data_IF_117099930774
#
_entry.id   IF_117099930774
#
_cell.length_a   1.000
_cell.length_b   1.000
_cell.length_c   1.000
_cell.angle_alpha   90.00
_cell.angle_beta   90.00
_cell.angle_gamma   90.00
#
_symmetry.space_group_name_H-M   'P 1'
#
loop_
_entity.id
_entity.type
_entity.pdbx_description
1 polymer ?
#
# COMPACT_ATOMS: atom_id res chain seq x y z
N UNK A 1 11.95 -15.65 22.47
CA UNK A 1 12.60 -16.13 20.96
C UNK A 1 12.64 -14.76 20.55
N UNK A 2 13.51 -14.28 19.28
CA UNK A 2 13.43 -13.37 18.29
C UNK A 2 12.12 -13.93 17.15
N UNK A 3 10.99 -12.50 17.33
CA UNK A 3 10.32 -12.95 16.14
C UNK A 3 10.89 -13.11 14.89
N UNK A 4 10.18 -13.90 14.00
CA UNK A 4 10.82 -13.76 12.25
C UNK A 4 10.14 -14.07 11.74
N UNK A 5 9.97 -12.62 10.60
CA UNK A 5 9.30 -12.54 9.62
C UNK A 5 9.73 -12.75 7.92
N UNK A 6 9.01 -13.21 6.96
CA UNK A 6 9.44 -13.35 6.01
C UNK A 6 8.69 -12.10 5.31
N UNK A 7 9.12 -11.08 4.59
CA UNK A 7 8.41 -10.16 3.56
C UNK A 7 8.92 -10.55 2.18
N UNK A 8 7.99 -10.43 1.24
CA UNK A 8 8.16 -10.91 0.30
C UNK A 8 7.23 -9.84 -0.77
N UNK A 9 7.94 -8.95 -1.99
CA UNK A 9 8.49 -8.14 -2.45
C UNK A 9 8.93 -6.97 -1.40
N UNK A 10 9.77 -7.28 -0.63
CA UNK A 10 10.88 -6.86 0.09
C UNK A 10 11.82 -5.47 -0.35
N UNK A 11 11.91 -4.95 -1.59
CA UNK A 11 12.79 -4.00 -2.41
C UNK A 11 11.61 -3.08 -2.70
N UNK A 12 10.38 -3.71 -2.86
CA UNK A 12 9.32 -2.74 -2.88
C UNK A 12 9.35 -1.27 -2.12
N UNK A 13 8.67 -0.31 -2.48
CA UNK A 13 8.30 0.92 -1.85
C UNK A 13 8.12 1.05 -0.08
N UNK A 14 7.13 -0.07 0.03
CA UNK A 14 6.96 -0.37 1.74
C UNK A 14 7.70 -1.33 2.29
N UNK A 15 7.70 -2.12 1.23
CA UNK A 15 8.76 -3.79 1.72
C UNK A 15 10.27 -3.35 2.65
N UNK A 16 10.85 -2.06 1.56
CA UNK A 16 11.92 -1.62 2.60
C UNK A 16 11.75 -0.74 3.54
N UNK A 17 10.43 -0.39 3.55
CA UNK A 17 10.44 0.81 4.96
C UNK A 17 10.10 0.03 6.02
N UNK A 18 9.20 -1.50 5.70
CA UNK A 18 9.06 -2.30 7.16
C UNK A 18 10.04 -3.09 7.42
N UNK A 19 10.96 -3.68 6.23
CA UNK A 19 12.42 -4.36 6.36
C UNK A 19 13.10 -3.23 7.69
N UNK A 20 13.28 -2.00 7.20
CA UNK A 20 14.00 -0.78 8.08
C UNK A 20 13.08 -1.30 9.42
N UNK A 21 12.01 -1.14 9.70
CA UNK A 21 11.38 -0.91 11.01
C UNK A 21 11.37 -2.30 11.73
N UNK A 22 11.57 -3.82 10.95
CA UNK A 22 11.32 -4.35 11.86
C UNK A 22 12.92 -4.91 12.19
N UNK A 23 13.83 -4.62 11.08
CA UNK A 23 15.35 -4.43 12.01
C UNK A 23 15.79 -3.85 13.10
N UNK A 24 15.28 -2.42 13.22
CA UNK A 24 15.54 -1.80 14.06
C UNK A 24 14.63 -2.62 15.10
N UNK A 25 13.12 -3.07 15.63
CA UNK A 25 12.72 -3.93 16.17
C UNK A 25 13.42 -5.25 16.69
N UNK A 26 14.73 -5.22 16.37
CA UNK A 26 15.39 -6.57 16.42
C UNK A 26 14.74 -7.96 16.10
N UNK A 27 13.93 -7.72 14.92
CA UNK A 27 12.86 -9.00 14.56
C UNK A 27 14.55 -9.97 13.77
N UNK A 28 14.29 -11.05 13.32
CA UNK A 28 14.85 -12.11 12.09
C UNK A 28 14.06 -11.71 10.98
N UNK A 29 14.92 -11.24 9.63
CA UNK A 29 13.96 -10.58 8.95
C UNK A 29 14.49 -11.56 7.36
N UNK A 30 13.56 -12.19 6.66
CA UNK A 30 14.10 -12.41 5.79
C UNK A 30 13.26 -12.03 4.53
N UNK A 31 14.01 -11.81 3.56
CA UNK A 31 13.56 -11.27 2.02
C UNK A 31 13.47 -12.06 1.12
N UNK A 32 12.46 -11.86 0.30
CA UNK A 32 11.98 -12.65 -1.00
C UNK A 32 11.63 -11.60 -1.81
N UNK A 33 12.58 -11.27 -2.90
CA UNK A 33 11.97 -10.15 -4.26
C UNK A 33 12.49 -10.73 -5.51
N UNK A 34 12.07 -10.21 -6.53
CA UNK A 34 12.39 -10.75 -8.27
C UNK A 34 13.83 -9.91 -8.50
N UNK A 35 14.24 -8.77 -7.66
CA UNK A 35 15.76 -8.32 -7.79
C UNK A 35 16.72 -9.35 -6.92
N UNK A 36 15.98 -10.44 -6.24
CA UNK A 36 17.29 -11.49 -6.25
C UNK A 36 17.16 -12.86 -6.64
N UNK A 37 15.93 -12.65 -7.70
CA UNK A 37 15.76 -13.55 -8.85
C UNK A 37 15.04 -14.52 -8.05
N UNK A 38 14.37 -14.04 -6.71
CA UNK A 38 13.01 -15.09 -6.12
C UNK A 38 11.58 -14.71 -6.47
N UNK A 39 11.25 -15.09 -7.47
CA UNK A 39 9.48 -14.97 -7.43
C UNK A 39 8.83 -15.51 -6.56
N UNK A 40 7.61 -14.36 -6.25
CA UNK A 40 6.70 -14.98 -5.36
C UNK A 40 6.31 -16.54 -5.33
N UNK A 41 5.84 -16.68 -6.75
CA UNK A 41 4.91 -17.95 -7.03
C UNK A 41 6.35 -19.06 -6.63
N UNK A 42 7.29 -19.09 -6.52
CA UNK A 42 8.46 -20.14 -6.09
C UNK A 42 8.75 -19.74 -4.55
N UNK A 43 8.12 -18.79 -3.70
CA UNK A 43 8.03 -18.84 -2.06
C UNK A 43 7.91 -20.32 -1.15
N UNK A 44 7.08 -21.18 -2.35
CA UNK A 44 7.76 -22.67 -1.34
C UNK A 44 8.96 -23.20 -1.40
N UNK A 45 9.82 -22.42 -2.49
CA UNK A 45 11.22 -22.78 -1.84
C UNK A 45 12.18 -22.46 -0.78
N UNK A 46 11.72 -21.85 -0.29
CA UNK A 46 11.90 -20.90 1.31
C UNK A 46 11.81 -21.95 2.41
N UNK A 47 12.64 -22.53 2.80
CA UNK A 47 13.15 -23.63 3.93
C UNK A 47 12.77 -23.15 5.22
N UNK A 48 13.32 -21.95 5.34
CA UNK A 48 12.83 -21.22 7.10
C UNK A 48 11.47 -21.09 7.83
N UNK A 49 11.44 -21.47 8.45
CA UNK A 49 9.87 -21.00 9.61
C UNK A 49 10.01 -19.96 10.27
N UNK A 50 8.95 -18.82 10.13
CA UNK A 50 8.70 -17.50 10.32
C UNK A 50 7.51 -17.67 11.06
N UNK A 51 7.22 -16.82 11.78
CA UNK A 51 5.99 -16.67 12.67
C UNK A 51 4.98 -15.75 11.81
N UNK A 52 5.41 -14.79 10.94
CA UNK A 52 4.67 -13.60 10.13
C UNK A 52 5.30 -13.95 8.44
N UNK A 53 4.06 -13.62 7.60
CA UNK A 53 4.66 -13.34 6.49
C UNK A 53 3.86 -12.13 6.35
N UNK A 54 5.02 -11.00 5.53
CA UNK A 54 4.52 -9.81 5.16
C UNK A 54 4.07 -9.93 3.53
N UNK A 55 2.89 -9.99 2.40
CA UNK A 55 2.93 -10.43 1.41
C UNK A 55 2.52 -9.69 0.91
N UNK A 56 3.72 -8.51 0.46
CA UNK A 56 3.39 -7.32 -0.15
C UNK A 56 4.30 -7.05 -2.09
N UNK A 57 4.75 -8.89 -2.17
CA UNK A 57 4.94 -8.51 -3.74
C UNK A 57 3.67 -8.66 -4.48
N UNK A 58 3.53 -8.24 -5.57
CA UNK A 58 2.46 -7.86 -6.82
C UNK A 58 2.86 -6.46 -7.41
N UNK A 59 2.34 -7.02 -8.69
CA UNK A 59 2.47 -5.78 -9.75
C UNK A 59 0.89 -4.98 -9.89
N UNK A 60 1.75 -3.64 -9.19
CA UNK A 60 0.58 -2.58 -9.17
C UNK A 60 0.48 -1.13 -9.94
N UNK A 61 1.27 -1.46 -10.94
CA UNK A 61 1.21 -0.17 -11.45
C UNK A 61 0.36 -0.39 -12.92
N UNK A 62 -0.15 0.51 -13.61
CA UNK A 62 -0.92 0.50 -14.82
C UNK A 62 -0.17 -0.20 -16.08
N UNK A 63 0.99 -0.04 -15.91
CA UNK A 63 2.22 -0.07 -17.44
C UNK A 63 1.92 -1.64 -17.90
N UNK A 64 2.32 -1.88 -16.51
CA UNK A 64 2.63 -3.31 -16.20
C UNK A 64 1.74 -4.47 -16.81
N UNK A 65 0.54 -3.82 -15.90
CA UNK A 65 -0.34 -4.71 -16.90
C UNK A 65 -1.18 -4.44 -18.27
N UNK A 66 -0.86 -2.99 -18.73
CA UNK A 66 -0.82 -3.31 -19.73
C UNK A 66 0.28 -3.89 -20.66
N UNK A 67 1.11 -4.39 -20.67
CA UNK A 67 2.46 -5.10 -21.27
C UNK A 67 2.20 -6.27 -21.36
N UNK A 68 1.69 -6.96 -19.35
CA UNK A 68 1.48 -7.84 -19.70
C UNK A 68 0.84 -8.69 -18.69
N UNK A 69 -0.65 -8.60 -19.23
CA UNK A 69 -2.06 -8.90 -18.19
C UNK A 69 -1.83 -10.03 -17.78
N UNK A 70 -1.49 -11.07 -18.58
CA UNK A 70 -1.61 -12.57 -18.46
C UNK A 70 -0.41 -12.78 -16.97
N UNK A 71 0.63 -12.53 -17.10
CA UNK A 71 1.84 -12.47 -15.84
C UNK A 71 1.47 -11.49 -14.95
N UNK A 72 0.85 -10.38 -14.90
CA UNK A 72 0.83 -9.28 -13.91
C UNK A 72 -1.03 -10.43 -12.91
N UNK A 73 -1.43 -10.87 -13.44
CA UNK A 73 -2.62 -11.38 -12.87
C UNK A 73 -2.26 -12.90 -12.13
N UNK A 74 -0.95 -13.53 -13.00
CA UNK A 74 -0.47 -14.55 -12.44
C UNK A 74 0.92 -13.93 -11.08
N UNK A 75 1.10 -13.45 -10.96
CA UNK A 75 2.12 -12.85 -10.01
C UNK A 75 0.77 -12.62 -8.69
N UNK A 76 -0.18 -11.91 -8.68
CA UNK A 76 -0.72 -11.14 -7.46
C UNK A 76 -1.33 -12.74 -7.34
N UNK A 77 -2.11 -13.35 -8.09
CA UNK A 77 -2.66 -14.19 -8.04
C UNK A 77 -2.18 -15.54 -7.53
N UNK A 78 -1.59 -16.38 -7.95
CA UNK A 78 -0.82 -17.21 -7.79
C UNK A 78 0.51 -17.06 -6.79
N UNK A 79 1.06 -15.94 -7.13
CA UNK A 79 1.99 -15.42 -5.82
C UNK A 79 1.22 -16.03 -4.31
N UNK A 80 -0.05 -14.99 -4.52
CA UNK A 80 -0.81 -15.38 -3.45
C UNK A 80 -0.95 -16.51 -3.35
N UNK A 81 -1.09 -17.28 -3.64
CA UNK A 81 -1.87 -18.69 -3.15
C UNK A 81 -0.40 -19.36 -2.79
N UNK A 82 0.72 -18.91 -3.40
CA UNK A 82 2.19 -19.69 -2.80
C UNK A 82 2.22 -19.23 -1.80
N UNK A 83 2.15 -17.97 -1.30
CA UNK A 83 2.41 -17.59 0.22
C UNK A 83 1.51 -18.23 1.40
N UNK A 84 -0.01 -18.12 0.93
CA UNK A 84 -1.02 -18.96 1.70
C UNK A 84 -0.58 -20.62 1.94
N UNK A 85 -0.14 -21.30 0.85
CA UNK A 85 0.11 -22.38 1.09
C UNK A 85 1.56 -22.35 1.58
N UNK A 86 2.91 -21.59 1.98
CA UNK A 86 3.45 -21.60 2.56
C UNK A 86 3.08 -21.19 4.33
N UNK A 87 2.54 -20.52 4.56
CA UNK A 87 2.04 -20.21 6.22
C UNK A 87 1.06 -21.21 6.50
N UNK A 88 0.76 -21.99 5.71
CA UNK A 88 -0.27 -23.29 5.43
C UNK A 88 0.52 -24.16 6.28
N UNK A 89 1.75 -24.73 5.93
CA UNK A 89 2.56 -25.39 5.90
C UNK A 89 3.47 -25.64 7.27
N UNK A 90 4.08 -23.96 7.49
CA UNK A 90 4.64 -23.37 8.87
C UNK A 90 4.26 -22.98 9.58
N UNK A 91 2.67 -22.67 9.76
CA UNK A 91 1.65 -22.16 11.02
C UNK A 91 2.03 -20.49 11.30
N UNK A 92 2.20 -20.07 10.27
CA UNK A 92 2.53 -18.68 10.00
C UNK A 92 1.52 -17.56 9.47
N UNK A 93 1.34 -16.52 10.15
CA UNK A 93 0.32 -15.71 10.06
C UNK A 93 0.32 -14.85 8.74
N UNK A 94 -0.36 -15.12 8.10
CA UNK A 94 -0.33 -13.76 6.65
C UNK A 94 -1.04 -12.34 7.34
N UNK A 95 0.39 -11.40 6.22
CA UNK A 95 -0.64 -9.64 6.34
C UNK A 95 -0.48 -9.72 5.09
N UNK A 96 -1.51 -9.74 4.58
CA UNK A 96 -1.63 -9.25 2.83
C UNK A 96 -2.04 -8.19 2.39
N UNK A 97 -1.42 -7.07 2.06
CA UNK A 97 -0.98 -6.08 1.67
C UNK A 97 -2.27 -5.86 0.16
N UNK A 98 -3.64 -5.23 0.83
CA UNK A 98 -4.25 -5.02 -0.49
C UNK A 98 -4.17 -3.49 -1.06
N UNK A 99 -5.97 -3.05 -1.47
CA UNK A 99 -5.56 -1.90 -1.89
C UNK A 99 -7.23 -1.56 -1.66
N UNK A 100 -6.93 0.44 -1.46
CA UNK A 100 -8.63 0.69 -1.71
C UNK A 100 -9.32 0.75 -2.52
N UNK A 101 -8.37 0.28 -4.02
CA UNK A 101 -9.12 0.45 -4.94
C UNK A 101 -10.46 -0.68 -5.34
N UNK A 102 -10.18 -1.48 -4.79
CA UNK A 102 -11.60 -2.73 -4.24
C UNK A 102 -13.03 -1.99 -4.18
N UNK A 103 -13.29 -0.83 -3.45
CA UNK A 103 -14.23 -0.11 -3.33
C UNK A 103 -14.56 0.37 -4.65
N UNK A 104 -15.91 0.79 -4.80
CA UNK A 104 -17.11 1.39 -5.48
C UNK A 104 -17.00 2.85 -4.72
N UNK A 105 -16.57 3.78 -5.89
CA UNK A 105 -16.51 4.76 -5.61
C UNK A 105 -17.33 5.55 -4.60
N UNK A 106 -17.48 6.65 -4.04
CA UNK A 106 -18.17 6.83 -2.29
C UNK A 106 -18.29 8.34 -2.05
N UNK A 107 -19.02 8.91 -2.00
CA UNK A 107 -19.10 10.52 -1.39
C UNK A 107 -19.22 10.24 0.13
N UNK A 108 -19.17 9.37 0.79
CA UNK A 108 -19.26 8.46 1.85
C UNK A 108 -17.48 7.71 2.38
N UNK A 109 -17.29 8.21 3.45
CA UNK A 109 -16.49 7.22 4.03
C UNK A 109 -16.89 5.93 3.61
N UNK A 110 -15.79 4.84 3.17
CA UNK A 110 -16.13 3.90 3.11
C UNK A 110 -15.07 2.57 4.34
N UNK A 111 -16.41 1.63 4.80
CA UNK A 111 -16.04 0.89 5.88
C UNK A 111 -15.46 -0.58 5.24
N UNK A 112 -15.17 -1.47 5.84
CA UNK A 112 -14.76 -2.94 5.86
C UNK A 112 -15.87 -3.49 4.75
N UNK A 113 -17.44 -3.34 5.17
CA UNK A 113 -18.43 -4.08 4.97
C UNK A 113 -19.17 -2.68 3.38
N UNK A 114 -18.25 -1.83 3.19
CA UNK A 114 -18.78 -1.17 1.98
C UNK A 114 -19.03 -1.92 0.71
N UNK A 115 -19.84 -1.88 -0.62
CA UNK A 115 -19.35 -1.91 -1.38
C UNK A 115 -18.50 -1.92 -2.35
N UNK A 116 -17.93 -3.68 -2.67
CA UNK A 116 -16.84 -3.71 -3.65
C UNK A 116 -17.09 -3.53 -5.00
N UNK A 117 -16.16 -2.81 -5.83
CA UNK A 117 -17.01 -2.62 -7.51
C UNK A 117 -15.29 -2.47 -7.54
N UNK A 118 -13.92 -3.08 -7.94
CA UNK A 118 -12.67 -2.61 -8.65
C UNK A 118 -13.14 -2.79 -10.18
N UNK A 119 -12.21 -1.49 -10.58
CA UNK A 119 -12.97 -0.86 -11.54
C UNK A 119 -11.63 -1.07 -12.71
N UNK A 120 -10.21 -1.34 -12.01
CA UNK A 120 -8.86 -1.70 -13.06
C UNK A 120 -8.46 -2.95 -12.36
N UNK A 121 -7.53 -3.84 -14.03
CA UNK A 121 -7.04 -5.25 -14.01
C UNK A 121 -6.37 -5.03 -12.31
N UNK A 122 -5.42 -4.24 -11.63
CA UNK A 122 -4.84 -4.24 -10.43
C UNK A 122 -5.71 -4.32 -9.11
N UNK A 123 -7.25 -3.61 -9.23
CA UNK A 123 -7.86 -3.73 -7.93
C UNK A 123 -8.79 -4.62 -8.47
N UNK A 124 -9.10 -5.41 -9.32
CA UNK A 124 -9.44 -6.70 -9.90
C UNK A 124 -8.94 -7.85 -9.30
N UNK A 125 -7.24 -8.00 -9.54
CA UNK A 125 -6.30 -8.85 -9.00
C UNK A 125 -6.20 -8.64 -7.79
N UNK A 126 -6.42 -7.65 -6.56
CA UNK A 126 -6.17 -7.59 -5.68
C UNK A 126 -7.70 -7.91 -5.04
N UNK A 127 -8.50 -8.03 -5.42
CA UNK A 127 -10.17 -8.52 -5.00
C UNK A 127 -9.98 -9.84 -4.92
N UNK A 128 -9.53 -10.34 -6.12
CA UNK A 128 -9.78 -11.90 -6.22
C UNK A 128 -8.42 -12.48 -4.77
N UNK A 129 -7.65 -12.10 -4.90
CA UNK A 129 -6.39 -12.42 -4.03
C UNK A 129 -7.26 -12.20 -2.34
N UNK A 130 -7.85 -11.47 -2.01
CA UNK A 130 -9.10 -11.29 -0.85
C UNK A 130 -9.54 -12.55 -0.85
N UNK A 131 -10.16 -12.51 -1.83
CA UNK A 131 -10.87 -13.64 -1.32
C UNK A 131 -10.26 -15.06 -1.60
N UNK A 132 -9.21 -15.23 -1.97
CA UNK A 132 -8.64 -16.26 -2.13
C UNK A 132 -8.16 -16.33 -0.64
N UNK A 133 -7.45 -15.36 0.14
CA UNK A 133 -6.93 -15.37 1.66
C UNK A 133 -8.50 -15.52 2.88
N UNK A 134 -9.54 -15.29 2.31
CA UNK A 134 -10.66 -15.81 2.93
C UNK A 134 -11.06 -16.99 3.39
N UNK A 135 -10.86 -17.74 1.79
CA UNK A 135 -11.75 -19.38 1.88
C UNK A 135 -10.29 -20.01 2.22
N UNK A 136 -8.96 -19.50 2.27
CA UNK A 136 -7.78 -19.91 2.69
C UNK A 136 -7.70 -20.21 4.37
N UNK A 137 -8.10 -18.81 5.03
CA UNK A 137 -8.73 -18.70 6.43
C UNK A 137 -9.34 -19.62 7.02
N UNK A 138 -10.66 -19.88 6.08
CA UNK A 138 -11.98 -20.17 6.65
C UNK A 138 -11.42 -21.78 6.70
N UNK A 139 -10.98 -22.36 5.36
CA UNK A 139 -10.68 -23.98 5.47
C UNK A 139 -9.76 -24.26 6.15
N UNK A 140 -8.36 -23.83 6.62
CA UNK A 140 -7.33 -23.97 7.16
C UNK A 140 -6.94 -23.70 8.49
N UNK A 141 -7.85 -22.56 8.97
CA UNK A 141 -7.79 -21.84 10.24
C UNK A 141 -6.21 -21.20 10.27
N UNK A 142 -5.93 -20.59 8.92
CA UNK A 142 -4.86 -19.50 8.70
C UNK A 142 -4.86 -18.75 9.51
N UNK A 143 -4.11 -17.66 10.14
CA UNK A 143 -4.32 -16.53 10.38
C UNK A 143 -4.11 -15.48 9.45
N UNK A 144 -5.10 -15.01 9.13
CA UNK A 144 -4.59 -13.79 7.94
C UNK A 144 -5.44 -12.39 8.01
N UNK A 145 -4.99 -11.47 8.17
CA UNK A 145 -5.25 -10.41 7.71
C UNK A 145 -4.76 -9.41 6.77
N UNK A 146 -5.88 -8.73 6.13
CA UNK A 146 -6.04 -7.96 5.17
C UNK A 146 -5.75 -6.52 5.34
N UNK A 147 -5.10 -5.72 4.58
CA UNK A 147 -4.43 -4.20 4.77
C UNK A 147 -5.29 -3.80 3.71
N UNK A 148 -6.59 -3.20 3.38
CA UNK A 148 -7.02 -2.13 2.26
C UNK A 148 -5.96 -0.83 2.63
N UNK A 149 -4.83 -0.80 1.84
CA UNK A 149 -4.01 0.44 2.09
C UNK A 149 -4.60 1.51 0.95
N UNK A 150 -4.59 2.59 1.49
CA UNK A 150 -5.57 3.73 0.88
C UNK A 150 -4.23 4.25 0.07
N UNK A 151 -4.10 6.24 -0.18
CA UNK A 151 -2.99 6.72 -1.14
C UNK A 151 -1.75 6.48 -0.74
N UNK A 152 -0.73 5.61 -0.19
CA UNK A 152 0.27 5.46 0.55
C UNK A 152 1.33 6.41 -0.35
N UNK A 153 1.90 7.33 0.81
CA UNK A 153 3.29 8.27 0.27
C UNK A 153 4.31 8.53 1.53
N UNK A 154 5.46 8.78 1.01
CA UNK A 154 6.49 9.15 1.52
C UNK A 154 7.94 8.84 0.84
N UNK A 155 8.84 9.24 1.62
CA UNK A 155 10.19 8.83 1.04
C UNK A 155 10.33 7.49 0.32
N UNK A 156 11.43 7.88 -0.83
CA UNK A 156 11.54 6.46 -1.92
C UNK A 156 10.58 6.12 -2.24
N UNK A 157 9.24 6.96 -2.66
CA UNK A 157 8.41 6.82 -3.63
C UNK A 157 8.05 7.16 -4.73
N UNK A 158 8.63 6.11 -5.65
CA UNK A 158 9.12 6.19 -7.38
C UNK A 158 7.89 6.94 -7.61
N UNK A 159 8.16 7.69 -8.93
CA UNK A 159 7.20 7.88 -9.90
C UNK A 159 6.28 6.91 -10.44
N UNK A 160 5.24 6.64 -11.33
CA UNK A 160 3.92 7.53 -11.22
C UNK A 160 3.46 8.12 -10.46
N UNK A 161 3.38 8.13 -9.27
CA UNK A 161 2.55 8.41 -8.15
C UNK A 161 2.44 9.65 -8.20
N UNK A 162 1.02 10.22 -7.56
CA UNK A 162 0.87 11.36 -7.79
C UNK A 162 1.49 12.17 -6.76
N UNK A 163 2.22 12.15 -5.45
CA UNK A 163 2.65 12.65 -4.29
C UNK A 163 3.79 12.90 -4.74
N UNK A 164 4.85 11.71 -5.49
CA UNK A 164 6.14 12.32 -5.94
C UNK A 164 6.13 12.91 -7.45
N UNK A 165 5.32 12.63 -8.20
CA UNK A 165 5.14 13.24 -9.23
C UNK A 165 4.77 15.00 -8.87
N UNK A 166 3.80 15.46 -8.22
CA UNK A 166 3.89 16.74 -7.56
C UNK A 166 4.89 17.37 -7.43
N UNK A 167 5.78 16.41 -6.11
CA UNK A 167 6.67 17.11 -5.18
C UNK A 167 7.98 17.54 -6.06
N UNK A 168 8.12 16.42 -7.02
CA UNK A 168 9.42 16.68 -8.14
C UNK A 168 9.19 17.52 -8.86
N UNK A 169 8.03 17.58 -9.93
CA UNK A 169 7.28 18.84 -10.82
C UNK A 169 7.79 20.12 -10.20
N UNK A 170 7.19 20.36 -8.89
CA UNK A 170 6.94 21.41 -8.35
C UNK A 170 8.51 21.75 -7.92
N UNK A 171 9.71 20.92 -7.40
CA UNK A 171 11.28 21.58 -6.59
C UNK A 171 11.91 21.80 -8.37
N UNK A 172 11.84 21.04 -9.27
CA UNK A 172 12.80 21.33 -10.72
C UNK A 172 11.64 22.43 -11.75
N UNK A 173 10.95 23.09 -11.10
CA UNK A 173 10.11 24.20 -11.86
C UNK A 173 9.59 23.62 -12.90
N UNK A 174 9.07 22.56 -13.06
CA UNK A 174 8.47 22.01 -14.03
C UNK A 174 6.75 22.26 -13.90
N UNK A 175 6.57 22.44 -15.32
CA UNK A 175 4.70 22.00 -15.62
C UNK A 175 4.22 20.79 -15.05
N UNK A 176 3.32 21.09 -14.25
CA UNK A 176 2.23 19.94 -13.51
C UNK A 176 0.92 19.68 -14.75
N UNK A 177 0.88 18.32 -15.08
CA UNK A 177 -0.16 18.61 -16.40
C UNK A 177 -1.34 17.27 -14.85
N UNK A 178 -1.97 17.80 -14.85
CA UNK A 178 -3.46 17.69 -13.93
C UNK A 178 -4.55 17.02 -14.52
N UNK A 179 -5.13 16.36 -14.53
CA UNK A 179 -6.53 15.79 -15.34
C UNK A 179 -7.59 15.74 -14.85
N UNK A 180 -7.89 15.35 -12.86
CA UNK A 180 -8.94 15.70 -12.36
C UNK A 180 -8.74 16.41 -11.16
N UNK A 181 -8.09 17.55 -11.21
CA UNK A 181 -7.67 18.55 -9.91
C UNK A 181 -8.77 18.23 -8.65
N UNK A 182 -10.42 17.73 -9.03
CA UNK A 182 -11.26 18.11 -7.87
C UNK A 182 -11.38 16.25 -7.25
N UNK A 183 -10.58 15.71 -7.83
CA UNK A 183 -10.62 14.34 -7.21
C UNK A 183 -10.08 14.02 -5.99
N UNK A 184 -10.70 13.10 -5.15
CA UNK A 184 -10.57 13.38 -4.15
C UNK A 184 -9.47 11.88 -3.44
N UNK A 185 -8.85 12.03 -2.76
CA UNK A 185 -8.24 11.11 -2.30
C UNK A 185 -7.59 10.79 -0.37
N UNK A 186 -7.28 9.91 -0.24
CA UNK A 186 -7.15 9.75 1.58
C UNK A 186 -5.59 9.47 1.75
N UNK A 187 -4.88 10.45 1.72
CA UNK A 187 -3.99 10.00 1.64
C UNK A 187 -3.19 10.20 3.50
N UNK A 188 -2.27 8.80 2.94
CA UNK A 188 -1.74 7.83 4.37
C UNK A 188 0.04 8.01 4.34
N UNK A 189 0.31 8.27 5.25
CA UNK A 189 1.87 8.25 5.26
C UNK A 189 2.87 6.99 5.51
N UNK A 190 3.79 6.55 4.84
CA UNK A 190 4.13 5.28 4.75
C UNK A 190 4.37 4.43 6.17
N UNK A 191 5.11 5.50 7.44
CA UNK A 191 5.51 4.86 8.37
C UNK A 191 4.24 4.73 9.15
N UNK A 192 2.93 5.12 9.05
CA UNK A 192 1.78 5.30 9.84
C UNK A 192 0.88 3.62 9.07
N UNK A 193 1.43 3.84 7.99
CA UNK A 193 0.82 2.28 7.26
C UNK A 193 1.78 0.87 8.09
N UNK A 194 3.30 1.10 7.89
CA UNK A 194 4.39 0.54 8.79
C UNK A 194 4.03 -0.04 10.09
N UNK A 195 3.67 0.80 10.94
CA UNK A 195 2.67 0.44 12.06
C UNK A 195 1.66 -0.27 11.98
N UNK A 196 0.84 -0.27 11.57
CA UNK A 196 -0.86 -0.55 11.34
C UNK A 196 -0.20 -1.98 10.62
N UNK A 197 0.89 -2.34 9.77
CA UNK A 197 1.21 -3.97 9.62
C UNK A 197 1.82 -4.21 10.37
N UNK A 198 2.90 -3.98 11.53
CA UNK A 198 3.16 -4.86 12.24
C UNK A 198 2.23 -4.66 13.77
N UNK A 199 1.16 -4.02 14.08
CA UNK A 199 0.15 -4.14 14.74
C UNK A 199 -0.52 -5.44 14.42
N UNK A 200 -0.43 -5.59 13.04
CA UNK A 200 -1.63 -6.48 12.65
C UNK A 200 -0.69 -7.88 12.81
N UNK A 201 0.49 -7.50 12.51
CA UNK A 201 1.40 -8.79 12.80
C UNK A 201 0.59 -9.66 14.12
N UNK A 202 1.16 -9.00 15.30
CA UNK A 202 1.48 -9.01 16.69
C UNK A 202 0.07 -9.25 17.06
N UNK A 203 -1.04 -8.60 17.01
CA UNK A 203 -2.47 -8.56 17.49
C UNK A 203 -2.89 -10.12 17.44
N UNK A 204 -3.38 -10.53 18.57
CA UNK A 204 -3.78 -11.80 19.04
C UNK A 204 -5.01 -12.51 18.35
N UNK A 205 -5.74 -11.72 17.12
CA UNK A 205 -6.72 -12.71 16.61
C UNK A 205 -6.02 -13.58 15.66
N UNK A 206 -6.81 -15.02 15.72
CA UNK A 206 -6.69 -15.80 15.24
C UNK A 206 -7.31 -16.18 13.80
N UNK A 207 -8.26 -15.54 13.25
CA UNK A 207 -9.31 -15.28 12.49
C UNK A 207 -8.69 -14.70 11.27
N UNK A 208 -9.94 -14.62 9.88
CA UNK A 208 -9.71 -13.63 9.11
C UNK A 208 -9.85 -12.53 9.24
N UNK A 209 -9.11 -11.42 9.06
CA UNK A 209 -9.62 -10.06 9.31
C UNK A 209 -9.63 -8.84 8.26
N UNK A 210 -10.19 -8.07 7.80
CA UNK A 210 -9.83 -6.84 7.07
C UNK A 210 -9.63 -5.56 7.77
N UNK A 211 -8.76 -4.57 7.53
CA UNK A 211 -8.38 -3.07 7.96
C UNK A 211 -8.82 -2.50 6.70
N UNK A 212 -9.03 -1.42 7.14
CA UNK A 212 -8.41 0.52 6.05
C UNK A 212 -7.54 0.78 6.89
N UNK A 213 -6.70 1.13 5.97
CA UNK A 213 -5.28 1.59 6.12
C UNK A 213 -5.44 3.07 5.55
N UNK A 214 -6.45 3.88 6.33
CA UNK A 214 -6.06 5.32 5.64
C UNK A 214 -6.48 6.24 6.81
N UNK A 215 -6.13 7.48 6.55
CA UNK A 215 -6.24 8.90 7.88
C UNK A 215 -7.91 8.90 7.57
N UNK A 216 -8.66 8.58 6.67
CA UNK A 216 -10.02 9.38 7.18
C UNK A 216 -10.22 10.77 6.50
N UNK A 217 -9.22 10.90 6.22
CA UNK A 217 -9.20 12.30 5.99
C UNK A 217 -9.00 12.98 3.83
N UNK A 218 -10.57 13.56 3.74
CA UNK A 218 -10.11 13.80 2.45
C UNK A 218 -9.92 14.95 1.42
N UNK A 219 -8.87 15.06 1.10
CA UNK A 219 -7.65 15.16 0.18
C UNK A 219 -8.10 15.61 -1.35
N UNK A 220 -8.36 16.75 -2.06
CA UNK A 220 -8.24 16.91 -3.30
C UNK A 220 -7.30 17.27 -3.87
N UNK A 221 -7.31 16.66 -4.92
CA UNK A 221 -5.52 16.48 -5.65
C UNK A 221 -5.31 18.51 -5.89
N UNK A 222 -6.04 19.59 -5.85
CA UNK A 222 -5.68 20.31 -5.93
C UNK A 222 -5.10 21.14 -4.93
N UNK A 223 -5.46 20.72 -3.44
CA UNK A 223 -5.07 20.73 -2.21
C UNK A 223 -4.11 20.16 -1.66
N UNK A 224 -3.60 18.89 -1.89
CA UNK A 224 -2.57 18.22 -1.96
C UNK A 224 -1.39 19.42 -2.74
N UNK A 225 -1.38 20.08 -3.98
CA UNK A 225 -0.40 20.55 -4.75
C UNK A 225 -0.56 22.04 -3.77
N UNK A 226 -1.45 22.61 -3.78
CA UNK A 226 -1.35 24.57 -2.33
C UNK A 226 -0.68 23.74 -1.53
N UNK A 227 -0.70 22.43 -0.70
CA UNK A 227 0.11 22.12 0.42
C UNK A 227 1.09 21.87 -0.06
N UNK A 228 1.69 21.20 -1.33
CA UNK A 228 3.29 21.66 -1.55
C UNK A 228 3.57 22.33 -1.63
N UNK A 229 3.09 23.33 -2.67
CA UNK A 229 3.55 24.70 -2.51
C UNK A 229 4.03 25.84 -1.69
N UNK A 230 3.02 25.49 -0.70
CA UNK A 230 3.41 26.16 0.82
C UNK A 230 4.75 25.57 1.78
N UNK A 231 4.81 24.04 1.67
CA UNK A 231 5.72 23.72 2.42
C UNK A 231 7.23 23.95 1.75
N UNK A 232 7.10 23.92 0.08
CA UNK A 232 8.82 24.16 -0.30
C UNK A 232 9.05 25.48 -0.87
N UNK A 233 7.62 26.49 -0.89
CA UNK A 233 7.91 27.61 -0.91
C UNK A 233 8.30 27.91 -2.59
N UNK A 234 7.18 27.07 -3.06
CA UNK A 234 7.46 27.42 -4.79
C UNK A 234 6.06 27.26 -5.37
N UNK A 235 5.74 28.05 -6.61
CA UNK A 235 4.80 28.06 -7.08
C UNK A 235 4.31 27.04 -8.46
N UNK A 236 3.45 25.84 -8.65
CA UNK A 236 3.58 25.09 -9.46
C UNK A 236 2.63 25.92 -10.68
N UNK A 237 3.34 25.45 -11.73
CA UNK A 237 2.66 25.90 -13.64
C UNK A 237 2.07 24.95 -14.05
N UNK A 238 0.77 24.98 -13.70
CA UNK A 238 -0.44 23.57 -14.05
C UNK A 238 -1.07 24.04 -15.02
N UNK A 239 -1.29 23.31 -15.90
CA UNK A 239 -1.94 22.95 -17.09
C UNK A 239 -3.15 21.81 -16.83
N UNK A 240 -4.25 22.42 -16.50
CA UNK A 240 -5.30 20.79 -16.68
C UNK A 240 -5.85 20.65 -18.19
N UNK A 241 -5.44 19.53 -17.88
CA UNK A 241 -6.10 18.25 -19.24
C UNK A 241 -7.66 18.11 -18.89
N UNK A 242 -8.38 18.66 -19.40
CA UNK A 242 -9.72 18.59 -19.46
C UNK A 242 -9.61 16.84 -20.56
N UNK A 243 -9.76 16.02 -19.98
CA UNK A 243 -9.61 14.84 -20.69
C UNK A 243 -11.23 14.12 -20.15
N UNK A 244 -12.36 13.76 -21.33
CA UNK A 244 -13.68 13.54 -20.84
C UNK A 244 -13.40 11.67 -20.63
N UNK A 245 -12.56 11.85 -19.67
CA UNK A 245 -12.34 10.05 -18.80
C UNK A 245 -13.14 10.79 -17.58
N UNK A 246 -14.26 10.06 -17.25
CA UNK A 246 -14.91 9.25 -15.85
C UNK A 246 -15.15 9.97 -15.02
N UNK A 247 -15.97 9.80 -14.27
CA UNK A 247 -16.04 10.36 -13.12
C UNK A 247 -14.98 9.90 -12.00
N UNK A 248 -14.73 11.41 -11.35
CA UNK A 248 -13.80 11.10 -10.26
C UNK A 248 -14.07 9.86 -9.47
N UNK A 249 -12.97 9.15 -9.52
CA UNK A 249 -13.41 8.10 -8.36
C UNK A 249 -13.05 8.31 -6.51
N UNK A 250 -13.76 8.84 -5.48
CA UNK A 250 -13.58 9.43 -4.69
C UNK A 250 -13.95 8.69 -3.16
N UNK A 251 -12.58 7.61 -3.09
CA UNK A 251 -12.69 7.00 -1.83
C UNK A 251 -12.00 7.68 -0.84
N UNK A 252 -12.53 7.65 0.57
CA UNK A 252 -12.37 7.93 2.12
C UNK A 252 -12.22 6.83 2.99
N UNK A 253 -11.35 6.38 3.89
CA UNK A 253 -11.63 5.24 4.94
C UNK A 253 -12.38 5.80 5.64
N UNK A 254 -12.97 4.73 6.46
CA UNK A 254 -13.74 4.46 7.56
C UNK A 254 -12.80 4.16 8.07
N UNK A 255 -11.55 4.13 9.09
CA UNK A 255 -10.83 3.32 9.44
C UNK A 255 -11.36 3.29 11.16
N UNK A 256 -12.04 3.30 11.53
CA UNK A 256 -12.62 3.04 13.20
C UNK A 256 -11.98 1.94 13.59
N UNK A 257 -12.39 0.83 12.50
CA UNK A 257 -12.13 -0.55 12.87
C UNK A 257 -10.57 -0.77 13.38
N UNK A 258 -9.85 -0.55 12.50
CA UNK A 258 -8.53 -0.42 13.01
C UNK A 258 -7.74 0.56 13.96
N UNK A 259 -8.25 1.62 14.17
CA UNK A 259 -8.49 2.02 15.61
C UNK A 259 -8.65 1.63 16.82
N UNK A 260 -9.52 0.95 16.85
CA UNK A 260 -10.16 0.40 17.83
C UNK A 260 -9.88 -1.07 18.44
N UNK A 261 -9.58 -1.73 17.24
CA UNK A 261 -9.08 -3.16 17.42
C UNK A 261 -7.41 -3.22 17.47
N UNK A 262 -6.92 -2.83 16.83
CA UNK A 262 -5.20 -2.48 16.34
C UNK A 262 -4.57 -1.77 17.66
N UNK A 263 -5.23 -0.82 18.15
CA UNK A 263 -4.98 0.48 19.00
C UNK A 263 -3.87 1.31 17.89
N UNK A 264 -3.97 0.79 16.76
CA UNK A 264 -3.28 1.70 15.79
C UNK A 264 -3.60 3.77 15.94
N UNK A 265 -2.44 4.24 15.49
CA UNK A 265 -2.69 6.00 15.46
C UNK A 265 -2.40 6.47 14.42
N UNK A 266 -2.98 7.18 14.15
CA UNK A 266 -2.12 8.25 12.58
C UNK A 266 -1.47 9.26 13.65
N UNK A 267 0.04 9.01 12.84
CA UNK A 267 0.73 9.79 13.97
C UNK A 267 1.42 11.51 12.37
N UNK A 268 0.75 10.92 11.39
CA UNK A 268 0.98 11.57 10.28
C UNK A 268 -0.24 12.32 9.53
N UNK A 269 -0.55 13.12 9.40
CA UNK A 269 -1.61 14.00 8.05
C UNK A 269 -0.55 14.40 6.93
N UNK A 270 -1.09 14.67 5.69
CA UNK A 270 -0.75 15.37 4.50
C UNK A 270 0.39 16.35 5.03
N UNK A 271 0.47 17.58 5.59
CA UNK A 271 0.90 18.54 5.87
C UNK A 271 2.43 17.92 6.43
N UNK A 272 2.40 17.31 7.49
CA UNK A 272 3.53 16.59 8.16
C UNK A 272 4.23 16.02 7.47
N UNK A 273 3.71 15.07 6.45
CA UNK A 273 4.27 13.97 5.83
C UNK A 273 5.06 14.83 4.80
N UNK A 274 4.64 15.65 4.09
CA UNK A 274 5.30 16.21 3.15
C UNK A 274 6.65 17.43 3.63
N UNK A 275 6.41 17.71 4.64
CA UNK A 275 7.37 18.22 5.77
C UNK A 275 8.55 17.36 5.99
N UNK A 276 8.42 16.11 6.40
CA UNK A 276 9.45 15.39 6.44
C UNK A 276 9.80 14.67 4.70
N UNK A 277 9.14 14.94 3.97
CA UNK A 277 10.13 13.98 2.63
C UNK A 277 10.69 15.65 2.09
N UNK A 278 10.96 16.86 2.54
CA UNK A 278 11.68 18.13 2.43
C UNK A 278 13.30 17.58 2.07
N UNK A 279 13.68 17.01 3.68
CA UNK A 279 15.33 17.08 4.11
C UNK A 279 15.88 15.77 3.14
N UNK A 280 15.49 15.18 2.55
CA UNK A 280 15.62 13.59 1.70
C UNK A 280 15.65 14.37 0.69
N UNK A 281 15.09 14.93 0.06
CA UNK A 281 15.34 15.49 -1.64
C UNK A 281 16.69 16.23 -1.91
N UNK A 282 16.41 17.21 -0.51
CA UNK A 282 17.84 18.31 -0.19
C UNK A 282 19.01 17.20 -0.14
N UNK A 283 18.86 16.17 0.27
CA UNK A 283 20.37 14.96 0.11
C UNK A 283 20.39 14.54 -0.65
N UNK A 284 19.86 14.40 -1.52
CA UNK A 284 19.78 13.37 -3.25
C UNK A 284 20.39 14.55 -3.87
N UNK A 285 20.05 15.85 -3.58
CA UNK A 285 20.87 16.81 -4.53
C UNK A 285 19.77 17.21 -6.03
N UNK A 286 18.60 16.97 -5.66
CA UNK A 286 17.47 17.27 -6.49
C UNK A 286 17.30 18.88 -6.14
N UNK A 287 18.33 19.71 -6.61
CA UNK A 287 17.98 21.27 -6.34
C UNK A 287 17.67 21.71 -7.56
#
# INVERSE_FOLDING_TARGET
>A
MKRKALITGSEGFIGRHLKAKLDVLGWEVFCWDMVDSKDVRDVAKFNNNVDFVFHLAGISDEKSFKSNILDSFDINITGTLAVLNYCKKNDAKCIFASTSGVYNSSNKKVDELSDLNPSSPYAISKYLAERICYQFSKEWNIPITVLRIFNVFGAEQPEPFIVPYVVNKLINGNTLEIKMPEAVRDFIHISDVIDAMILSATHSNKNFNIYNIGTGISTRIIDLITTAEKIYDKKADIIFNKSNEGKPCNIVADNSKALKELGWKINFDLQRGLVFYKPIIDKIGLK
#
